data_IF_379942454022
#
_entry.id   IF_379942454022
#
_cell.length_a   1.000
_cell.length_b   1.000
_cell.length_c   1.000
_cell.angle_alpha   90.00
_cell.angle_beta   90.00
_cell.angle_gamma   90.00
#
_symmetry.space_group_name_H-M   'P 1'
#
loop_
_entity.id
_entity.type
_entity.pdbx_description
1 polymer ?
#
# COMPACT_ATOMS: atom_id res chain seq x y z
N UNK A 1 -20.22 -10.61 -32.26
CA UNK A 1 -19.37 -9.41 -31.43
C UNK A 1 -19.82 -9.32 -30.22
N UNK A 2 -19.35 -9.45 -29.17
CA UNK A 2 -19.96 -9.46 -27.63
C UNK A 2 -18.46 -9.78 -27.04
N UNK A 3 -17.53 -10.47 -27.38
CA UNK A 3 -16.58 -10.48 -26.53
C UNK A 3 -15.19 -9.95 -26.18
N UNK A 4 -14.73 -9.00 -26.68
CA UNK A 4 -14.04 -8.02 -27.15
C UNK A 4 -13.96 -6.56 -25.91
N UNK A 5 -14.86 -6.18 -25.53
CA UNK A 5 -15.30 -4.80 -24.76
C UNK A 5 -14.24 -5.01 -23.53
N UNK A 6 -14.49 -6.01 -22.77
CA UNK A 6 -13.91 -6.29 -21.14
C UNK A 6 -12.75 -5.72 -21.02
N UNK A 7 -11.83 -6.63 -22.39
CA UNK A 7 -10.00 -6.37 -22.29
C UNK A 7 -9.80 -4.79 -22.33
N UNK A 8 -10.48 -3.84 -23.22
CA UNK A 8 -9.71 -2.68 -23.21
C UNK A 8 -10.30 -1.30 -21.92
N UNK A 9 -11.14 -1.99 -21.51
CA UNK A 9 -11.26 -1.16 -19.95
C UNK A 9 -10.43 -1.25 -18.89
N UNK A 10 -9.90 -2.23 -18.51
CA UNK A 10 -8.58 -2.46 -17.63
C UNK A 10 -7.16 -1.99 -18.17
N UNK A 11 -7.19 -1.45 -19.73
CA UNK A 11 -6.24 -0.67 -19.99
C UNK A 11 -6.04 1.37 -20.00
N UNK A 12 -7.42 1.53 -19.39
CA UNK A 12 -7.30 2.77 -19.69
C UNK A 12 -7.94 3.47 -18.39
N UNK A 13 -7.19 3.16 -16.93
CA UNK A 13 -7.37 3.65 -15.75
C UNK A 13 -5.89 4.28 -15.06
N UNK A 14 -4.80 4.02 -15.83
CA UNK A 14 -3.65 4.07 -15.30
C UNK A 14 -2.81 5.65 -15.86
N UNK A 15 -3.59 6.38 -16.42
CA UNK A 15 -3.41 7.98 -16.69
C UNK A 15 -3.93 8.86 -15.79
N UNK A 16 -2.93 8.81 -15.01
CA UNK A 16 -2.54 10.53 -13.85
C UNK A 16 -2.10 10.67 -13.17
N UNK A 17 -0.84 10.44 -12.78
CA UNK A 17 -0.29 11.16 -11.95
C UNK A 17 1.05 12.24 -12.58
N UNK A 18 0.22 13.77 -11.64
CA UNK A 18 1.32 14.34 -11.87
C UNK A 18 3.00 14.60 -11.78
N UNK A 19 3.54 14.79 -12.68
CA UNK A 19 5.06 15.04 -12.27
C UNK A 19 5.51 16.53 -11.90
N UNK A 20 6.26 16.87 -10.50
CA UNK A 20 6.23 17.60 -10.84
C UNK A 20 8.40 18.00 -11.31
N UNK A 21 8.70 18.76 -11.95
CA UNK A 21 9.40 18.55 -12.79
C UNK A 21 10.76 19.57 -12.45
N UNK A 22 11.70 19.13 -10.89
CA UNK A 22 12.81 19.94 -11.13
C UNK A 22 13.62 19.23 -10.03
N UNK A 23 13.46 17.81 -9.57
CA UNK A 23 14.36 17.07 -8.47
C UNK A 23 15.26 16.31 -9.60
N UNK A 24 14.60 15.95 -10.81
CA UNK A 24 15.24 14.73 -11.45
C UNK A 24 16.67 14.75 -11.90
N UNK A 25 17.20 15.77 -12.79
CA UNK A 25 18.27 15.92 -13.38
C UNK A 25 20.12 15.92 -11.65
N UNK A 26 19.55 15.58 -10.51
CA UNK A 26 20.70 15.73 -9.97
C UNK A 26 20.79 14.33 -9.54
N UNK A 27 19.51 13.72 -9.53
CA UNK A 27 19.58 12.15 -8.52
C UNK A 27 20.10 10.68 -9.28
N UNK A 28 20.02 11.10 -10.75
CA UNK A 28 20.67 10.35 -11.42
C UNK A 28 22.24 10.21 -11.13
N UNK A 29 22.59 11.18 -10.60
CA UNK A 29 24.20 11.23 -10.54
C UNK A 29 24.44 10.94 -9.01
N UNK A 30 23.21 10.93 -8.22
CA UNK A 30 23.18 10.40 -6.65
C UNK A 30 23.19 8.93 -6.64
N UNK A 31 22.39 7.95 -6.91
CA UNK A 31 21.71 6.57 -7.39
C UNK A 31 23.07 5.93 -8.47
N UNK A 32 24.20 6.92 -9.18
CA UNK A 32 25.44 6.15 -10.22
C UNK A 32 26.27 6.45 -8.60
N UNK A 33 26.22 7.61 -7.60
CA UNK A 33 27.00 7.59 -6.48
C UNK A 33 26.85 6.36 -5.50
N UNK A 34 25.65 5.85 -5.13
CA UNK A 34 25.16 4.66 -4.19
C UNK A 34 25.69 3.76 -4.76
N UNK A 35 25.75 3.96 -6.26
CA UNK A 35 26.55 2.52 -6.72
C UNK A 35 27.58 2.61 -7.14
N UNK A 36 28.70 3.29 -6.63
CA UNK A 36 29.78 3.33 -6.52
C UNK A 36 30.56 3.09 -7.71
N UNK A 37 29.97 3.47 -8.93
CA UNK A 37 30.79 3.48 -9.90
C UNK A 37 31.84 4.42 -9.74
N UNK A 38 33.17 4.03 -9.48
CA UNK A 38 34.49 5.38 -9.34
C UNK A 38 35.10 5.81 -7.88
N UNK A 39 35.47 5.22 -7.03
CA UNK A 39 36.31 6.05 -6.15
C UNK A 39 37.32 4.98 -6.17
N UNK A 40 38.30 5.14 -6.66
CA UNK A 40 39.64 5.26 -6.39
C UNK A 40 40.20 6.08 -7.78
N UNK A 41 40.25 7.37 -7.13
CA UNK A 41 41.71 7.79 -7.67
C UNK A 41 41.43 9.67 -7.74
N UNK A 42 42.13 10.62 -6.35
CA UNK A 42 42.44 11.85 -6.11
C UNK A 42 41.92 12.87 -6.94
N UNK A 43 41.36 13.81 -5.97
CA UNK A 43 40.99 15.09 -6.27
C UNK A 43 42.84 15.53 -6.63
N UNK A 44 43.01 16.11 -7.97
CA UNK A 44 43.59 17.24 -8.40
C UNK A 44 43.04 17.64 -9.36
N UNK A 45 42.59 19.24 -9.04
CA UNK A 45 41.96 20.28 -10.36
C UNK A 45 42.42 20.33 -11.46
N UNK A 46 41.36 20.84 -11.86
CA UNK A 46 41.31 21.43 -13.29
C UNK A 46 40.67 20.85 -14.50
N UNK A 47 39.56 21.98 -15.44
CA UNK A 47 39.03 21.49 -16.53
C UNK A 47 37.62 20.75 -17.02
N UNK A 48 36.47 21.72 -17.49
CA UNK A 48 36.16 21.40 -18.08
C UNK A 48 36.13 20.79 -19.69
N UNK A 49 36.31 19.70 -19.74
CA UNK A 49 36.42 18.69 -21.14
C UNK A 49 35.25 17.76 -21.43
N UNK A 50 34.68 18.13 -22.50
CA UNK A 50 33.72 17.88 -23.69
C UNK A 50 34.66 16.15 -23.64
N UNK A 51 33.48 14.80 -23.47
CA UNK A 51 33.55 13.99 -23.93
C UNK A 51 32.43 12.81 -23.70
N UNK A 52 31.70 12.54 -24.74
CA UNK A 52 30.66 11.47 -24.71
C UNK A 52 31.61 10.29 -24.35
N UNK A 53 32.05 9.79 -23.23
CA UNK A 53 32.75 8.64 -23.03
C UNK A 53 31.99 7.26 -23.88
N UNK A 54 32.51 6.54 -24.85
CA UNK A 54 32.58 5.11 -25.27
C UNK A 54 32.27 4.81 -24.20
N UNK A 55 30.92 4.04 -23.75
CA UNK A 55 30.66 2.36 -23.28
C UNK A 55 31.76 1.85 -23.91
N UNK A 56 31.81 0.46 -22.50
CA UNK A 56 32.42 -0.92 -22.55
C UNK A 56 31.62 -1.86 -23.34
N UNK A 57 32.70 -2.60 -24.63
CA UNK A 57 31.66 -3.27 -25.24
C UNK A 57 31.21 -4.87 -24.56
N UNK A 58 30.59 -4.93 -24.47
CA UNK A 58 30.05 -6.25 -23.50
C UNK A 58 29.42 -7.36 -24.42
N UNK A 59 29.47 -6.85 -26.07
CA UNK A 59 28.91 -7.80 -26.86
C UNK A 59 29.40 -9.25 -27.13
N UNK A 60 30.34 -9.62 -26.39
CA UNK A 60 30.64 -11.33 -26.02
C UNK A 60 29.69 -11.69 -25.26
N UNK A 61 29.11 -10.95 -24.12
CA UNK A 61 27.96 -11.56 -23.29
C UNK A 61 26.82 -11.53 -23.84
N UNK A 62 26.81 -11.65 -25.51
CA UNK A 62 25.54 -11.95 -25.96
C UNK A 62 25.17 -13.62 -26.23
N UNK A 63 26.55 -14.12 -26.39
CA UNK A 63 26.95 -15.05 -26.70
C UNK A 63 26.81 -16.53 -25.37
N UNK A 64 26.66 -15.87 -24.11
CA UNK A 64 26.46 -16.99 -23.11
C UNK A 64 24.67 -17.20 -22.69
N UNK A 65 24.86 -18.50 -23.48
CA UNK A 65 23.53 -19.34 -22.76
C UNK A 65 23.47 -19.21 -21.48
N UNK A 66 22.25 -18.91 -20.52
CA UNK A 66 21.97 -19.14 -19.25
C UNK A 66 20.99 -19.42 -19.39
N UNK A 67 20.32 -19.79 -18.24
CA UNK A 67 18.82 -20.61 -17.62
C UNK A 67 18.25 -19.80 -17.86
N UNK A 68 18.26 -18.26 -17.75
CA UNK A 68 17.24 -17.14 -16.97
C UNK A 68 17.02 -16.80 -18.71
N UNK A 69 18.02 -16.79 -19.93
CA UNK A 69 18.42 -16.22 -20.54
C UNK A 69 18.39 -14.69 -20.74
N UNK A 70 18.92 -13.97 -19.61
CA UNK A 70 19.15 -12.59 -19.15
C UNK A 70 20.48 -12.01 -19.68
N UNK A 71 21.54 -13.03 -19.60
CA UNK A 71 23.15 -12.47 -20.12
C UNK A 71 22.94 -12.04 -21.09
N UNK A 72 23.64 -11.07 -21.33
CA UNK A 72 23.82 -10.35 -22.42
C UNK A 72 24.12 -8.62 -22.25
N UNK A 73 24.55 -8.28 -23.56
CA UNK A 73 24.49 -6.63 -23.45
C UNK A 73 23.57 -6.15 -23.47
N UNK A 74 23.58 -4.88 -22.83
CA UNK A 74 22.27 -4.46 -22.82
C UNK A 74 22.63 -2.75 -22.85
N UNK A 75 22.06 -1.46 -23.33
CA UNK A 75 22.03 -0.65 -23.65
C UNK A 75 20.95 0.38 -22.85
N UNK A 76 21.39 1.01 -21.88
CA UNK A 76 20.04 2.20 -21.66
C UNK A 76 19.84 3.11 -22.61
N UNK A 77 17.95 3.39 -22.35
CA UNK A 77 17.18 4.37 -22.55
C UNK A 77 17.51 5.56 -22.11
N UNK A 78 17.78 6.56 -20.87
CA UNK A 78 18.26 7.52 -20.81
C UNK A 78 19.70 7.66 -20.77
N UNK A 79 20.29 6.74 -19.83
CA UNK A 79 21.38 6.87 -19.61
C UNK A 79 22.26 5.64 -21.33
N UNK A 80 22.12 6.37 -22.24
CA UNK A 80 22.84 5.17 -23.65
C UNK A 80 23.96 4.46 -23.17
N UNK A 81 24.52 4.60 -22.32
CA UNK A 81 25.80 3.68 -21.83
C UNK A 81 25.53 2.11 -21.79
N UNK A 82 26.05 1.37 -21.55
CA UNK A 82 26.15 0.10 -22.16
C UNK A 82 26.70 -0.43 -21.20
N UNK A 83 26.00 -1.46 -20.73
CA UNK A 83 26.57 -2.23 -19.67
C UNK A 83 25.97 -4.43 -20.28
N UNK A 84 27.29 -4.98 -19.20
CA UNK A 84 26.98 -6.34 -19.65
C UNK A 84 26.30 -6.72 -18.06
N UNK A 85 25.69 -7.99 -18.48
CA UNK A 85 24.72 -8.92 -17.87
C UNK A 85 25.12 -10.00 -17.51
N UNK A 86 25.27 -10.97 -16.53
CA UNK A 86 25.73 -12.57 -16.84
C UNK A 86 24.76 -13.22 -15.48
N UNK A 87 24.45 -13.63 -15.77
CA UNK A 87 23.37 -14.60 -14.72
C UNK A 87 24.64 -15.72 -14.53
N UNK A 88 24.86 -16.28 -13.05
CA UNK A 88 25.22 -16.97 -12.76
C UNK A 88 24.30 -18.39 -11.36
N UNK A 89 24.30 -19.38 -12.04
CA UNK A 89 23.48 -20.06 -11.23
C UNK A 89 24.27 -20.55 -10.46
N UNK A 90 25.33 -21.51 -10.80
CA UNK A 90 26.42 -22.26 -9.73
C UNK A 90 27.46 -21.64 -9.55
N UNK A 91 28.44 -21.09 -8.82
CA UNK A 91 29.84 -21.28 -8.24
C UNK A 91 30.67 -22.06 -7.68
N UNK A 92 31.77 -22.17 -7.86
CA UNK A 92 32.51 -23.32 -6.93
C UNK A 92 31.74 -24.30 -6.59
N UNK A 93 30.79 -25.10 -7.25
CA UNK A 93 29.62 -26.45 -6.72
C UNK A 93 28.61 -26.22 -5.98
N UNK A 94 27.99 -24.22 -5.25
CA UNK A 94 27.26 -24.15 -4.71
C UNK A 94 26.13 -23.11 -6.26
N UNK A 95 24.97 -23.30 -5.21
CA UNK A 95 23.82 -22.76 -6.37
C UNK A 95 23.90 -21.70 -5.45
N UNK A 96 24.15 -20.18 -6.47
CA UNK A 96 24.76 -18.75 -5.91
C UNK A 96 23.64 -17.96 -6.84
N UNK A 97 22.84 -18.31 -7.67
CA UNK A 97 21.85 -17.30 -8.14
C UNK A 97 22.19 -16.04 -8.29
N UNK A 98 23.08 -15.89 -8.97
CA UNK A 98 23.21 -14.39 -9.17
C UNK A 98 23.44 -13.07 -10.38
N UNK A 99 22.73 -12.44 -10.58
CA UNK A 99 23.24 -11.24 -11.53
C UNK A 99 24.79 -10.80 -11.41
N UNK A 100 25.62 -11.11 -12.30
CA UNK A 100 26.40 -10.30 -12.44
C UNK A 100 26.44 -9.02 -12.97
N UNK A 101 26.71 -7.68 -12.71
CA UNK A 101 26.48 -6.28 -13.23
C UNK A 101 27.82 -5.44 -13.39
N UNK A 102 27.98 -5.33 -15.18
CA UNK A 102 29.65 -4.47 -15.35
C UNK A 102 28.94 -3.67 -16.13
N UNK A 103 29.64 -2.51 -15.95
CA UNK A 103 29.54 -1.28 -16.70
C UNK A 103 31.13 -0.45 -16.81
N UNK A 104 32.34 -1.12 -15.80
CA UNK A 104 33.44 -0.52 -15.90
C UNK A 104 34.74 -1.40 -16.43
N UNK A 105 34.40 -2.94 -16.11
CA UNK A 105 35.19 -3.53 -16.76
C UNK A 105 34.79 -4.66 -17.54
N UNK A 106 34.74 -6.11 -17.83
CA UNK A 106 34.58 -7.46 -18.24
C UNK A 106 34.75 -8.44 -17.66
N UNK A 107 36.04 -8.06 -16.38
CA UNK A 107 36.23 -9.56 -15.56
C UNK A 107 36.27 -9.56 -14.43
N UNK A 108 35.31 -8.00 -13.33
CA UNK A 108 35.15 -8.15 -12.57
C UNK A 108 33.69 -7.55 -12.71
N UNK A 109 32.77 -7.96 -12.07
CA UNK A 109 31.13 -7.33 -11.79
C UNK A 109 31.47 -6.29 -11.27
N UNK A 110 31.32 -4.62 -11.50
CA UNK A 110 30.70 -3.92 -10.48
C UNK A 110 29.94 -4.05 -9.49
N UNK A 111 28.51 -5.12 -9.43
CA UNK A 111 28.15 -5.22 -8.56
C UNK A 111 26.88 -6.95 -9.10
N UNK A 112 26.68 -7.84 -7.56
CA UNK A 112 26.30 -9.04 -8.07
C UNK A 112 24.68 -8.80 -7.35
N UNK A 113 23.63 -8.90 -7.76
CA UNK A 113 22.41 -9.10 -7.63
C UNK A 113 21.59 -10.21 -7.61
N UNK A 114 21.30 -10.60 -6.75
CA UNK A 114 20.48 -12.05 -5.63
C UNK A 114 19.14 -11.91 -6.78
N UNK A 115 18.81 -13.27 -7.38
CA UNK A 115 17.47 -13.16 -7.64
C UNK A 115 16.64 -13.76 -5.71
N UNK A 116 15.57 -13.40 -6.62
CA UNK A 116 14.60 -13.98 -5.45
C UNK A 116 13.77 -14.92 -6.01
N UNK A 117 14.38 -15.79 -5.45
CA UNK A 117 14.41 -17.18 -6.25
C UNK A 117 12.50 -17.94 -6.62
N UNK A 118 11.78 -17.61 -5.41
CA UNK A 118 10.44 -17.76 -4.63
C UNK A 118 9.51 -16.87 -6.12
N UNK A 119 10.15 -16.01 -6.28
CA UNK A 119 9.24 -15.07 -7.31
C UNK A 119 9.39 -15.31 -8.57
N UNK A 120 10.33 -15.80 -9.45
CA UNK A 120 11.14 -17.07 -10.14
C UNK A 120 10.09 -17.99 -10.53
N UNK A 121 10.60 -19.24 -9.65
CA UNK A 121 10.26 -20.37 -9.55
C UNK A 121 8.50 -20.92 -9.22
N UNK A 122 7.79 -19.68 -9.19
CA UNK A 122 5.87 -20.02 -8.75
C UNK A 122 5.55 -18.33 -9.93
N UNK A 123 6.08 -17.57 -10.17
CA UNK A 123 5.29 -16.64 -11.06
C UNK A 123 6.08 -15.93 -12.30
N UNK A 124 7.55 -17.23 -12.50
CA UNK A 124 8.37 -16.30 -13.67
C UNK A 124 8.90 -15.10 -13.74
N UNK A 125 8.74 -14.32 -12.67
CA UNK A 125 8.98 -13.22 -12.30
C UNK A 125 10.35 -13.28 -12.15
N UNK A 126 11.29 -12.80 -12.92
CA UNK A 126 13.11 -12.86 -12.41
C UNK A 126 13.03 -11.12 -12.24
N UNK A 127 13.32 -11.12 -10.40
CA UNK A 127 13.40 -10.24 -10.01
C UNK A 127 14.96 -10.11 -8.78
N UNK A 128 15.98 -9.12 -9.91
CA UNK A 128 16.82 -9.46 -9.13
C UNK A 128 17.41 -8.03 -7.95
N UNK A 129 17.97 -8.19 -6.91
CA UNK A 129 18.11 -7.12 -5.86
C UNK A 129 19.86 -7.19 -5.13
N UNK A 130 20.12 -5.94 -4.69
CA UNK A 130 21.14 -5.84 -4.02
C UNK A 130 20.49 -5.14 -2.71
N UNK A 131 21.53 -4.85 -1.63
CA UNK A 131 21.51 -3.89 -0.76
C UNK A 131 22.86 -3.52 -0.45
N UNK A 132 23.42 -2.41 -0.58
CA UNK A 132 24.60 -2.05 -0.62
C UNK A 132 24.75 -1.15 0.49
N UNK A 133 23.95 -0.87 1.25
CA UNK A 133 23.88 -0.14 2.45
C UNK A 133 22.47 -0.46 3.26
N UNK A 134 22.08 0.06 4.60
CA UNK A 134 20.82 0.23 5.29
C UNK A 134 19.99 1.31 4.83
N UNK A 135 20.35 2.16 3.98
CA UNK A 135 19.55 3.36 3.11
C UNK A 135 18.46 2.87 2.23
N UNK A 136 17.47 3.48 1.85
CA UNK A 136 17.26 3.29 0.47
C UNK A 136 17.77 3.53 -1.01
N UNK A 137 18.69 4.49 -0.32
CA UNK A 137 19.43 5.04 -1.16
C UNK A 137 20.58 3.87 -1.80
N UNK A 138 21.06 2.83 -1.20
CA UNK A 138 21.70 1.66 -1.18
C UNK A 138 21.63 0.58 -1.62
N UNK A 139 20.03 0.57 -2.16
CA UNK A 139 18.86 -0.46 -2.82
C UNK A 139 19.17 -0.34 -4.10
N UNK A 140 19.83 -1.47 -4.67
CA UNK A 140 19.45 -1.23 -6.08
C UNK A 140 18.36 -2.71 -6.73
N UNK A 141 17.39 -2.79 -7.69
CA UNK A 141 16.47 -3.79 -7.78
C UNK A 141 15.99 -3.70 -9.58
N UNK A 142 16.80 -4.98 -10.14
CA UNK A 142 16.31 -5.14 -11.66
C UNK A 142 14.99 -6.28 -12.23
N UNK A 143 14.65 -6.00 -12.84
CA UNK A 143 13.29 -6.87 -13.15
C UNK A 143 13.07 -6.93 -14.66
N UNK A 144 13.01 -7.94 -15.35
CA UNK A 144 12.78 -8.67 -16.31
C UNK A 144 11.29 -7.90 -16.73
N UNK A 145 11.10 -6.95 -17.94
CA UNK A 145 9.72 -6.52 -17.96
C UNK A 145 9.44 -7.40 -19.45
N UNK A 146 10.17 -7.71 -20.51
CA UNK A 146 9.93 -8.52 -21.39
C UNK A 146 11.32 -9.07 -21.66
N UNK A 147 11.48 -10.47 -22.64
CA UNK A 147 12.82 -10.76 -22.79
C UNK A 147 13.71 -10.24 -23.49
N UNK A 148 15.23 -9.72 -22.14
CA UNK A 148 15.91 -9.09 -22.80
C UNK A 148 15.52 -7.48 -22.78
N UNK A 149 14.69 -6.98 -21.85
CA UNK A 149 14.46 -5.73 -21.43
C UNK A 149 14.15 -5.64 -20.05
N UNK A 150 14.94 -5.19 -19.73
CA UNK A 150 14.81 -4.70 -18.00
C UNK A 150 14.81 -3.56 -17.53
N UNK A 151 13.96 -3.39 -16.53
CA UNK A 151 13.42 -1.73 -16.08
C UNK A 151 14.65 -1.90 -14.53
N UNK A 152 14.97 -0.94 -14.36
CA UNK A 152 16.12 -0.86 -13.24
C UNK A 152 14.83 -0.08 -12.14
N UNK A 153 15.39 -0.20 -11.21
CA UNK A 153 13.83 0.09 -9.83
C UNK A 153 14.86 0.87 -9.03
N UNK A 154 14.21 1.80 -8.05
CA UNK A 154 14.46 2.55 -6.99
C UNK A 154 13.19 2.45 -6.43
N UNK A 155 14.06 2.06 -4.96
CA UNK A 155 12.45 1.99 -3.56
C UNK A 155 12.76 3.12 -2.84
N UNK A 156 11.97 3.21 -2.36
CA UNK A 156 11.98 4.78 -1.34
C UNK A 156 11.66 3.78 0.12
N UNK A 157 12.09 2.56 0.61
CA UNK A 157 12.38 2.11 1.62
C UNK A 157 13.89 1.59 2.19
N UNK A 158 14.33 1.73 3.41
CA UNK A 158 15.66 1.50 3.99
C UNK A 158 15.29 0.01 4.20
N UNK A 159 16.24 -0.93 4.66
CA UNK A 159 16.94 -2.54 4.55
C UNK A 159 15.88 -2.86 5.79
N UNK A 160 15.13 -3.78 5.48
CA UNK A 160 14.76 -4.40 6.68
C UNK A 160 15.30 -5.94 6.67
N UNK A 161 15.51 -6.72 5.57
CA UNK A 161 16.30 -7.84 5.64
C UNK A 161 17.51 -7.98 4.41
N UNK A 162 18.47 -8.13 4.82
CA UNK A 162 19.33 -8.19 3.83
C UNK A 162 19.54 -9.45 2.44
N UNK A 163 18.63 -10.50 2.54
CA UNK A 163 18.34 -11.44 2.11
C UNK A 163 16.91 -11.70 1.06
N UNK A 164 16.47 -10.52 1.38
CA UNK A 164 14.87 -10.20 0.55
C UNK A 164 15.00 -8.90 0.14
N UNK A 165 14.25 -8.78 -1.29
CA UNK A 165 14.16 -7.17 -1.67
C UNK A 165 13.42 -6.68 -1.05
N UNK A 166 12.97 -5.55 -1.98
CA UNK A 166 11.90 -4.71 -0.66
C UNK A 166 10.38 -5.63 -1.05
N UNK A 167 10.12 -4.91 0.56
CA UNK A 167 8.53 -5.28 0.22
C UNK A 167 8.22 -5.22 -0.21
N UNK A 168 6.86 -6.06 -0.52
CA UNK A 168 6.09 -5.89 -1.74
C UNK A 168 4.86 -4.56 -1.66
N UNK A 169 4.91 -4.10 -0.57
CA UNK A 169 4.25 -2.63 -0.36
C UNK A 169 5.09 -1.39 -0.43
N UNK A 170 5.93 -2.19 -1.02
CA UNK A 170 6.94 -0.92 -1.00
C UNK A 170 6.83 0.18 -2.18
N UNK A 171 6.73 1.80 -2.40
CA UNK A 171 6.74 1.84 -3.80
C UNK A 171 7.89 1.84 -4.56
N UNK A 172 8.17 1.36 -5.77
CA UNK A 172 9.23 1.08 -6.67
C UNK A 172 8.67 2.04 -8.30
N UNK A 173 9.99 2.70 -8.41
CA UNK A 173 9.60 3.54 -9.33
C UNK A 173 11.13 3.21 -10.36
N UNK A 174 10.78 2.94 -11.56
CA UNK A 174 11.24 2.58 -12.85
C UNK A 174 12.05 3.60 -12.89
N UNK A 175 13.34 3.65 -13.35
CA UNK A 175 14.42 5.23 -13.67
C UNK A 175 15.48 4.87 -14.60
N UNK A 176 15.40 4.06 -15.36
CA UNK A 176 15.92 3.46 -16.19
C UNK A 176 15.04 2.43 -17.15
N UNK A 177 15.44 2.10 -18.31
CA UNK A 177 15.14 0.72 -19.05
C UNK A 177 16.34 0.10 -19.99
N UNK A 178 16.79 -0.86 -19.58
CA UNK A 178 17.97 -1.43 -20.17
C UNK A 178 17.06 -2.28 -21.11
N UNK A 179 17.51 -2.35 -22.92
CA UNK A 179 17.29 -3.33 -23.84
C UNK A 179 18.77 -4.25 -24.02
N UNK A 180 18.56 -5.26 -24.73
CA UNK A 180 19.60 -6.10 -25.55
C UNK A 180 19.40 -5.63 -26.93
N UNK A 181 18.18 -5.32 -27.57
CA UNK A 181 17.64 -4.56 -28.76
C UNK A 181 17.24 -3.47 -28.40
N UNK A 182 17.97 -2.22 -28.80
CA UNK A 182 17.53 -0.88 -29.40
C UNK A 182 16.53 -0.50 -29.72
N UNK A 183 15.60 -1.56 -30.89
CA UNK A 183 14.41 -1.25 -31.07
C UNK A 183 13.77 -1.75 -29.91
N UNK A 184 13.37 -2.05 -29.23
CA UNK A 184 12.94 -2.11 -27.98
C UNK A 184 12.29 -1.26 -27.17
N UNK A 185 13.08 0.04 -27.39
CA UNK A 185 12.79 1.72 -26.92
C UNK A 185 11.68 2.18 -27.68
N UNK A 186 11.44 1.79 -28.70
CA UNK A 186 9.91 1.72 -29.75
C UNK A 186 8.55 1.55 -28.82
N UNK A 187 8.63 0.37 -27.84
CA UNK A 187 7.89 -0.15 -27.37
C UNK A 187 7.87 0.76 -25.72
N UNK A 188 9.11 0.25 -25.10
CA UNK A 188 9.70 0.18 -23.40
C UNK A 188 9.93 1.79 -23.29
N UNK A 189 9.59 2.51 -22.83
CA UNK A 189 9.61 3.49 -22.19
C UNK A 189 9.69 3.44 -20.70
N UNK A 190 9.83 4.59 -19.82
CA UNK A 190 9.55 4.17 -18.37
C UNK A 190 8.80 4.50 -18.33
N UNK A 191 6.97 4.66 -18.81
CA UNK A 191 5.91 4.60 -18.10
C UNK A 191 5.56 3.68 -18.40
N UNK A 192 5.58 2.64 -19.69
CA UNK A 192 5.97 1.49 -20.25
C UNK A 192 6.12 0.42 -19.29
N UNK A 193 7.44 0.15 -18.90
CA UNK A 193 8.27 -0.60 -17.68
C UNK A 193 7.68 -0.01 -16.55
N UNK A 194 7.19 0.68 -16.25
CA UNK A 194 6.90 1.01 -14.83
C UNK A 194 5.44 0.13 -14.97
N UNK A 195 4.46 0.62 -15.57
CA UNK A 195 3.26 -0.24 -16.14
C UNK A 195 3.24 -1.87 -15.97
N UNK A 196 4.37 -2.38 -16.57
CA UNK A 196 4.44 -3.81 -16.78
C UNK A 196 5.23 -4.13 -14.81
N UNK A 197 6.07 -3.51 -14.05
CA UNK A 197 6.57 -3.42 -12.66
C UNK A 197 5.35 -3.18 -12.22
N UNK A 198 4.35 -2.65 -11.86
CA UNK A 198 3.27 -2.63 -11.07
C UNK A 198 2.44 -3.68 -11.59
N UNK A 199 2.55 -4.13 -12.73
CA UNK A 199 1.38 -5.66 -13.00
C UNK A 199 2.11 -7.31 -12.59
N UNK A 200 3.38 -6.66 -12.78
CA UNK A 200 4.45 -8.05 -11.76
C UNK A 200 4.28 -8.02 -10.40
N UNK A 201 4.40 -6.70 -9.67
CA UNK A 201 4.37 -6.62 -8.38
C UNK A 201 2.62 -6.96 -7.75
N UNK A 202 2.37 -6.73 -8.41
CA UNK A 202 0.63 -7.04 -8.38
C UNK A 202 0.50 -8.36 -8.02
N UNK A 203 0.50 -9.29 -8.84
CA UNK A 203 0.53 -10.54 -9.32
C UNK A 203 1.08 -11.23 -8.44
N UNK A 204 2.57 -10.71 -7.52
CA UNK A 204 3.12 -11.07 -6.57
C UNK A 204 2.16 -11.05 -5.06
N UNK A 205 2.17 -9.62 -5.15
CA UNK A 205 0.67 -9.08 -3.93
C UNK A 205 0.03 -9.93 -3.64
N UNK A 206 -1.25 -10.54 -4.77
CA UNK A 206 -1.83 -11.12 -4.98
C UNK A 206 -1.99 -13.18 -4.31
N UNK A 207 -0.60 -13.11 -4.70
CA UNK A 207 -0.23 -14.82 -4.35
C UNK A 207 0.19 -14.54 -2.95
N UNK A 208 0.58 -13.37 -2.68
CA UNK A 208 1.56 -13.10 -1.09
C UNK A 208 -0.27 -13.31 0.08
N UNK A 209 -0.88 -12.16 -0.76
CA UNK A 209 -2.84 -11.90 -0.10
C UNK A 209 -3.50 -13.29 0.30
N UNK A 210 -3.03 -14.11 -1.11
CA UNK A 210 -3.51 -15.68 -0.67
C UNK A 210 -3.55 -16.14 0.36
N UNK A 211 -1.56 -16.09 0.88
CA UNK A 211 -1.05 -16.85 1.95
C UNK A 211 -1.40 -16.58 3.19
N UNK A 212 -1.67 -14.83 3.25
CA UNK A 212 -1.98 -14.55 4.43
C UNK A 212 -2.79 -14.73 4.89
N UNK A 213 -4.26 -14.23 4.48
CA UNK A 213 -5.57 -15.29 3.95
C UNK A 213 -5.85 -16.14 4.24
N UNK A 214 -4.91 -17.36 3.98
CA UNK A 214 -4.91 -18.97 4.55
C UNK A 214 -4.07 -18.80 5.53
N UNK A 215 -3.34 -18.29 6.13
CA UNK A 215 -2.73 -17.75 7.60
C UNK A 215 -4.03 -17.41 8.74
N UNK A 216 -4.46 -16.18 8.14
CA UNK A 216 -5.83 -15.52 8.70
C UNK A 216 -7.15 -16.90 8.85
N UNK A 217 -7.58 -17.20 8.12
CA UNK A 217 -8.16 -18.49 8.16
C UNK A 217 -8.30 -19.43 9.27
N UNK A 218 -7.16 -18.99 10.07
CA UNK A 218 -6.71 -20.54 11.65
C UNK A 218 -7.16 -19.96 12.62
N UNK A 219 -7.27 -18.56 12.58
CA UNK A 219 -8.19 -17.83 13.72
C UNK A 219 -9.56 -17.85 13.70
N UNK A 220 -10.54 -18.42 14.67
CA UNK A 220 -11.97 -18.31 14.75
C UNK A 220 -12.07 -16.50 14.66
N UNK A 221 -11.90 -15.31 14.98
CA UNK A 221 -12.34 -14.03 14.97
C UNK A 221 -12.35 -14.17 13.37
N UNK A 222 -11.20 -14.31 12.85
CA UNK A 222 -11.10 -13.60 11.12
C UNK A 222 -11.60 -14.37 10.46
N UNK A 223 -12.04 -15.59 10.38
CA UNK A 223 -12.82 -16.64 9.76
C UNK A 223 -14.38 -16.78 10.19
N UNK A 224 -14.99 -15.82 11.07
CA UNK A 224 -16.27 -15.94 11.45
C UNK A 224 -16.74 -14.07 11.25
N UNK A 225 -15.61 -13.04 11.23
CA UNK A 225 -16.09 -11.82 10.48
C UNK A 225 -15.14 -11.25 9.33
N UNK A 226 -15.00 -11.94 8.23
CA UNK A 226 -14.29 -11.19 7.74
C UNK A 226 -15.56 -11.61 6.56
N UNK A 227 -15.65 -9.85 5.88
CA UNK A 227 -16.50 -8.88 5.11
C UNK A 227 -17.60 -8.64 6.61
N UNK A 228 -17.15 -8.56 7.72
CA UNK A 228 -17.87 -7.84 9.21
C UNK A 228 -17.20 -6.87 9.61
N UNK A 229 -17.91 -6.36 10.68
CA UNK A 229 -17.42 -5.34 11.53
C UNK A 229 -17.47 -5.78 12.91
N UNK A 230 -16.93 -6.52 13.89
CA UNK A 230 -16.94 -7.05 15.27
C UNK A 230 -16.54 -5.31 15.98
N UNK A 231 -17.58 -5.58 17.11
CA UNK A 231 -17.81 -4.24 17.92
C UNK A 231 -17.67 -4.72 19.56
N UNK A 232 -16.80 -3.96 20.60
CA UNK A 232 -16.47 -3.96 21.60
C UNK A 232 -16.80 -2.47 22.94
N UNK A 233 -16.55 -3.16 23.97
CA UNK A 233 -16.77 -1.56 25.09
C UNK A 233 -15.54 -0.51 25.05
N UNK A 234 -14.68 -1.35 23.96
CA UNK A 234 -13.52 -0.50 24.12
C UNK A 234 -12.28 -1.00 23.26
N UNK A 235 -11.34 0.07 22.95
CA UNK A 235 -10.40 -0.48 21.50
C UNK A 235 -9.35 -0.99 22.40
N UNK A 236 -8.91 -1.74 23.27
CA UNK A 236 -8.29 -2.59 24.13
C UNK A 236 -8.56 -3.82 23.70
N UNK A 237 -9.63 -4.00 23.63
CA UNK A 237 -10.56 -5.77 23.09
C UNK A 237 -10.23 -6.22 21.79
N UNK A 238 -10.32 -4.47 20.61
CA UNK A 238 -9.99 -5.04 19.40
C UNK A 238 -8.27 -4.40 18.84
N UNK A 239 -7.54 -4.75 19.77
CA UNK A 239 -5.99 -4.50 19.27
C UNK A 239 -5.44 -5.70 19.09
N UNK A 240 -4.60 -5.46 18.17
CA UNK A 240 -3.58 -6.93 17.36
C UNK A 240 -2.18 -6.26 18.35
N UNK A 241 -1.88 -7.33 18.54
CA UNK A 241 0.04 -6.65 18.85
C UNK A 241 0.62 -7.70 17.48
N UNK A 242 0.21 -8.18 17.06
CA UNK A 242 1.18 -9.12 15.53
C UNK A 242 -0.06 -9.06 14.26
N UNK A 243 1.17 -8.51 13.26
CA UNK A 243 0.70 -8.54 12.16
C UNK A 243 -0.28 -10.19 11.66
N UNK A 244 -1.29 -9.95 10.90
CA UNK A 244 -1.58 -11.39 10.38
C UNK A 244 -1.80 -12.25 11.71
N UNK A 245 -1.85 -11.88 12.89
CA UNK A 245 -2.53 -12.84 14.11
C UNK A 245 -3.37 -12.22 14.57
N UNK A 246 -5.06 -12.12 14.36
CA UNK A 246 -5.92 -11.67 15.50
C UNK A 246 -5.92 -12.67 16.66
N UNK A 247 -5.83 -11.70 17.48
CA UNK A 247 -5.33 -12.72 19.13
C UNK A 247 -6.42 -11.65 19.85
N UNK A 248 -7.44 -10.89 19.27
CA UNK A 248 -8.58 -10.83 20.08
C UNK A 248 -9.57 -12.45 20.41
N UNK A 249 -10.62 -11.80 21.17
CA UNK A 249 -11.19 -12.68 21.65
C UNK A 249 -12.64 -12.38 21.35
N UNK A 250 -13.32 -13.64 20.56
CA UNK A 250 -15.07 -13.40 20.52
C UNK A 250 -16.02 -12.90 21.13
N UNK A 251 -15.30 -13.65 22.31
CA UNK A 251 -16.06 -13.28 23.77
C UNK A 251 -16.14 -11.91 24.65
N UNK A 252 -15.53 -11.27 23.68
CA UNK A 252 -15.45 -9.69 24.05
C UNK A 252 -15.84 -8.71 23.01
N UNK A 253 -16.80 -9.47 22.37
CA UNK A 253 -17.41 -8.83 21.19
C UNK A 253 -19.00 -8.71 21.85
N UNK A 254 -19.91 -7.56 21.36
CA UNK A 254 -20.79 -7.09 21.82
C UNK A 254 -21.65 -7.02 20.88
N UNK A 255 -22.37 -7.13 20.73
CA UNK A 255 -23.85 -6.76 20.13
C UNK A 255 -25.17 -6.25 20.29
N UNK A 256 -24.95 -6.06 21.56
CA UNK A 256 -25.61 -4.52 22.59
C UNK A 256 -24.59 -3.76 23.51
N UNK A 257 -25.24 -2.36 23.03
CA UNK A 257 -24.26 -1.60 23.99
C UNK A 257 -25.47 0.20 24.71
N UNK A 258 -25.16 0.41 25.66
CA UNK A 258 -25.44 1.53 26.42
C UNK A 258 -25.72 3.02 25.06
N UNK A 259 -26.95 3.75 24.50
CA UNK A 259 -26.45 4.59 23.55
C UNK A 259 -26.00 5.46 24.43
N UNK A 260 -25.01 6.14 23.89
CA UNK A 260 -24.21 7.57 24.46
C UNK A 260 -22.59 6.67 25.00
N UNK A 261 -22.54 5.07 25.27
CA UNK A 261 -21.39 4.95 25.64
C UNK A 261 -20.18 4.61 24.86
N UNK A 262 -19.17 4.16 25.35
CA UNK A 262 -18.06 3.91 24.40
C UNK A 262 -18.62 2.61 23.58
N UNK A 263 -18.57 2.76 22.05
CA UNK A 263 -18.77 1.76 21.05
C UNK A 263 -17.13 1.90 20.34
N UNK A 264 -16.36 1.03 20.53
CA UNK A 264 -15.09 0.10 19.94
C UNK A 264 -15.74 -0.46 18.40
N UNK A 265 -14.92 -0.67 17.31
CA UNK A 265 -15.62 -1.22 16.20
C UNK A 265 -13.90 -1.80 15.48
N UNK A 266 -14.03 -2.75 14.94
CA UNK A 266 -13.35 -2.85 14.45
C UNK A 266 -13.75 -4.07 12.64
N UNK A 267 -13.46 -3.56 11.10
CA UNK A 267 -13.57 -4.17 10.50
C UNK A 267 -12.63 -5.02 9.91
N UNK A 268 -13.42 -6.43 9.58
CA UNK A 268 -12.48 -7.82 8.90
C UNK A 268 -12.74 -7.53 7.54
N UNK A 269 -11.86 -7.65 6.72
CA UNK A 269 -12.39 -7.70 5.38
C UNK A 269 -12.16 -9.27 4.45
N UNK A 270 -12.53 -9.16 3.44
CA UNK A 270 -12.20 -10.54 2.32
C UNK A 270 -11.13 -10.25 1.65
N UNK A 271 -11.07 -9.64 1.59
CA UNK A 271 -9.32 -8.92 0.65
C UNK A 271 -9.17 -7.46 1.02
N UNK A 272 -7.53 -7.35 1.40
CA UNK A 272 -7.19 -5.60 1.12
C UNK A 272 -8.27 -4.90 0.31
N UNK A 273 -8.04 -3.41 0.95
CA UNK A 273 -9.08 -2.60 0.10
C UNK A 273 -7.82 -2.35 -1.39
N UNK A 274 -6.35 -2.09 -1.62
CA UNK A 274 -5.52 -2.06 -2.70
C UNK A 274 -5.51 -3.08 -3.65
N UNK A 275 -6.33 -4.07 -3.15
CA UNK A 275 -6.53 -5.16 -4.15
C UNK A 275 -7.81 -5.75 -4.44
N UNK A 276 -8.68 -5.12 -3.88
CA UNK A 276 -10.56 -4.97 -4.45
C UNK A 276 -10.23 -4.62 -5.10
N UNK A 277 -9.97 -2.70 -4.54
CA UNK A 277 -10.64 -1.35 -5.17
C UNK A 277 -9.03 -0.43 -5.57
N UNK A 278 -8.17 -0.60 -6.32
CA UNK A 278 -7.23 -0.31 -6.26
C UNK A 278 -7.78 1.49 -6.70
N UNK A 279 -6.76 2.11 -5.78
CA UNK A 279 -7.09 3.72 -5.66
C UNK A 279 -7.97 4.18 -4.87
N UNK A 280 -8.85 3.14 -4.10
CA UNK A 280 -9.95 3.65 -3.34
C UNK A 280 -9.11 3.97 -1.78
N UNK A 281 -9.65 4.89 -1.04
CA UNK A 281 -9.39 4.79 0.41
C UNK A 281 -10.87 4.34 1.22
N UNK A 282 -10.87 4.53 2.53
CA UNK A 282 -11.92 3.91 3.05
C UNK A 282 -12.99 4.97 3.34
N UNK A 283 -13.80 4.47 3.55
CA UNK A 283 -15.39 5.36 4.39
C UNK A 283 -16.27 4.67 5.11
N UNK A 284 -16.18 5.70 6.01
CA UNK A 284 -17.78 5.15 7.03
C UNK A 284 -19.19 5.91 6.68
N UNK A 285 -20.13 5.28 6.79
CA UNK A 285 -21.26 5.45 7.19
C UNK A 285 -22.30 4.73 8.29
N UNK A 286 -22.89 5.72 8.72
CA UNK A 286 -23.52 5.44 10.12
C UNK A 286 -25.31 5.41 9.82
N UNK A 287 -26.06 4.56 10.18
CA UNK A 287 -27.51 4.41 10.21
C UNK A 287 -28.08 3.79 10.95
N UNK A 288 -29.33 4.70 11.76
CA UNK A 288 -30.17 4.63 12.82
C UNK A 288 -30.99 5.74 12.89
N UNK A 289 -32.43 4.72 13.26
CA UNK A 289 -33.56 5.36 13.03
C UNK A 289 -33.96 6.10 11.81
N UNK A 290 -33.79 5.30 10.67
CA UNK A 290 -33.99 6.36 9.32
C UNK A 290 -32.95 7.57 8.93
N UNK A 291 -32.37 7.75 9.68
CA UNK A 291 -30.98 8.41 9.32
C UNK A 291 -30.12 7.88 9.28
N UNK A 292 -29.12 8.65 7.68
CA UNK A 292 -27.89 8.03 7.63
C UNK A 292 -26.87 9.74 7.58
N UNK A 293 -25.29 9.34 8.36
CA UNK A 293 -24.15 9.79 7.53
C UNK A 293 -23.02 9.49 6.99
N UNK A 294 -22.47 10.03 6.88
CA UNK A 294 -21.47 9.66 5.84
C UNK A 294 -20.49 10.48 6.07
N UNK A 295 -19.02 9.82 6.76
CA UNK A 295 -18.08 10.74 6.52
C UNK A 295 -17.56 11.40 5.98
N UNK A 296 -17.22 11.05 4.15
CA UNK A 296 -16.61 11.82 3.26
C UNK A 296 -17.14 12.63 2.98
N UNK A 297 -18.95 12.57 2.61
CA UNK A 297 -19.67 13.87 2.79
C UNK A 297 -19.66 15.06 3.59
N UNK A 298 -19.44 14.31 4.93
CA UNK A 298 -19.27 15.28 6.31
C UNK A 298 -17.94 16.21 6.05
N UNK A 299 -17.14 15.28 5.68
CA UNK A 299 -15.13 15.96 5.42
C UNK A 299 -15.32 17.24 4.47
N UNK A 300 -17.10 17.03 3.40
CA UNK A 300 -16.62 17.59 2.46
C UNK A 300 -17.26 19.20 2.44
N UNK A 301 -18.29 19.00 3.66
CA UNK A 301 -19.08 20.07 4.07
C UNK A 301 -18.81 21.37 4.73
N UNK A 302 -17.33 21.38 4.78
CA UNK A 302 -16.41 22.21 5.42
C UNK A 302 -14.61 22.28 6.06
N UNK A 303 -14.35 22.95 5.94
CA UNK A 303 -12.84 23.10 6.29
C UNK A 303 -12.74 22.68 8.10
N UNK A 304 -13.74 22.48 8.66
CA UNK A 304 -13.75 22.68 9.70
C UNK A 304 -13.97 20.90 10.61
N UNK A 305 -14.59 20.37 9.34
CA UNK A 305 -15.04 18.93 9.55
C UNK A 305 -14.02 18.21 8.71
N UNK A 306 -13.79 19.19 7.60
CA UNK A 306 -12.09 18.32 6.82
C UNK A 306 -10.86 18.10 7.89
N UNK A 307 -10.64 19.07 8.76
CA UNK A 307 -9.46 18.64 9.39
C UNK A 307 -9.85 17.50 10.80
N UNK A 308 -11.09 17.65 10.86
CA UNK A 308 -11.09 16.60 12.36
C UNK A 308 -11.67 15.51 11.83
N UNK A 309 -12.25 15.00 10.32
CA UNK A 309 -12.61 13.68 10.10
C UNK A 309 -11.57 14.07 8.77
N UNK A 310 -10.06 12.77 9.15
CA UNK A 310 -9.24 12.74 8.15
C UNK A 310 -9.33 11.57 7.42
N UNK A 311 -9.13 11.35 6.07
CA UNK A 311 -9.39 10.23 5.16
C UNK A 311 -8.52 9.29 6.03
N UNK A 312 -9.01 7.90 5.60
CA UNK A 312 -8.91 6.71 6.05
C UNK A 312 -8.21 6.25 4.97
N UNK A 313 -6.38 6.24 4.31
CA UNK A 313 -5.93 6.25 3.68
C UNK A 313 -4.75 5.03 4.20
N UNK A 314 -4.93 4.96 5.71
CA UNK A 314 -3.80 3.76 6.34
C UNK A 314 -4.78 2.60 6.13
N UNK A 315 -3.52 1.31 6.09
CA UNK A 315 -4.23 0.01 6.39
C UNK A 315 -4.97 -0.76 4.80
N UNK A 316 -4.97 -0.14 4.01
CA UNK A 316 -5.86 -0.21 2.92
C UNK A 316 -4.65 -1.72 2.31
N UNK A 317 -3.76 -1.79 2.55
CA UNK A 317 -3.16 -3.27 2.53
C UNK A 317 -3.29 -4.22 3.44
N UNK A 318 -4.57 -4.38 4.31
CA UNK A 318 -4.32 -4.85 5.41
C UNK A 318 -6.01 -5.71 5.54
N UNK A 319 -5.76 -6.31 5.68
CA UNK A 319 -7.24 -7.62 6.02
C UNK A 319 -8.17 -7.17 7.15
N UNK A 320 -7.77 -6.37 8.09
CA UNK A 320 -8.60 -5.78 8.94
C UNK A 320 -7.54 -4.18 9.34
N UNK A 321 -8.23 -3.30 9.76
CA UNK A 321 -8.05 -1.90 10.23
C UNK A 321 -6.85 -2.58 11.63
N UNK A 322 -5.26 -2.05 11.85
CA UNK A 322 -4.64 -2.34 12.40
C UNK A 322 -5.46 -1.79 13.96
N UNK A 323 -5.36 -0.53 14.08
CA UNK A 323 -6.40 0.34 15.52
C UNK A 323 -8.30 0.23 14.97
N UNK A 324 -8.68 -0.07 15.81
CA UNK A 324 -9.95 -0.41 15.79
C UNK A 324 -10.35 1.31 16.13
N UNK A 325 -11.83 1.92 15.56
CA UNK A 325 -12.20 2.55 15.50
C UNK A 325 -13.19 2.80 15.93
N UNK A 326 -13.84 3.71 16.62
CA UNK A 326 -14.76 4.41 18.10
C UNK A 326 -15.74 5.09 17.37
N UNK A 327 -17.10 4.99 17.58
CA UNK A 327 -18.37 6.11 17.32
C UNK A 327 -17.63 7.14 18.78
N UNK A 328 -18.03 6.56 20.09
CA UNK A 328 -17.79 7.11 21.32
C UNK A 328 -16.74 6.63 21.75
N UNK A 329 -15.84 7.52 22.18
CA UNK A 329 -14.92 6.77 23.43
C UNK A 329 -14.99 8.10 25.02
N UNK A 330 -15.63 7.77 25.78
CA UNK A 330 -15.75 8.16 26.79
C UNK A 330 -14.88 8.64 27.83
N UNK A 331 -13.67 7.76 27.88
CA UNK A 331 -12.69 8.01 28.64
C UNK A 331 -11.34 9.38 27.76
N UNK A 332 -11.39 9.29 26.74
CA UNK A 332 -10.60 10.33 26.15
C UNK A 332 -11.14 11.79 25.39
N UNK A 333 -12.37 11.17 25.91
CA UNK A 333 -13.76 12.78 25.69
C UNK A 333 -13.56 12.75 23.42
N UNK A 334 -13.59 11.43 22.93
CA UNK A 334 -13.53 11.51 21.48
C UNK A 334 -13.99 10.84 21.07
N UNK A 335 -14.67 11.52 19.89
CA UNK A 335 -15.60 10.54 19.04
C UNK A 335 -15.45 11.20 17.64
N UNK A 336 -16.40 9.94 16.52
CA UNK A 336 -16.63 10.21 15.00
C UNK A 336 -17.37 11.01 15.34
N UNK A 337 -17.07 12.55 14.46
CA UNK A 337 -18.08 13.49 14.10
C UNK A 337 -19.32 13.09 13.23
N UNK A 338 -19.16 12.09 12.35
CA UNK A 338 -20.37 11.31 11.28
C UNK A 338 -21.16 11.17 12.24
N UNK A 339 -20.46 10.17 13.47
CA UNK A 339 -21.61 9.74 14.30
C UNK A 339 -22.09 10.41 15.40
N UNK A 340 -21.43 11.33 15.66
CA UNK A 340 -22.46 12.46 17.05
C UNK A 340 -23.16 13.42 15.62
N UNK A 341 -22.83 13.37 14.67
CA UNK A 341 -24.37 13.88 13.25
C UNK A 341 -25.20 13.29 12.80
N UNK A 342 -25.07 11.86 13.77
CA UNK A 342 -26.59 10.95 13.33
C UNK A 342 -27.22 11.47 14.39
N UNK A 343 -26.65 11.14 16.00
CA UNK A 343 -27.43 11.38 16.81
C UNK A 343 -27.95 13.05 17.03
N UNK A 344 -27.75 13.90 16.23
CA UNK A 344 -28.36 15.35 16.64
C UNK A 344 -29.27 14.84 15.49
N UNK A 345 -29.17 14.67 14.03
CA UNK A 345 -30.49 14.12 13.19
C UNK A 345 -31.55 13.44 13.66
N UNK A 346 -31.21 12.35 14.66
CA UNK A 346 -31.37 11.62 14.99
C UNK A 346 -32.19 11.52 16.35
N UNK A 347 -31.93 12.73 17.17
CA UNK A 347 -32.39 12.93 18.57
C UNK A 347 -34.10 13.24 19.06
N UNK A 348 -34.65 14.04 18.11
CA UNK A 348 -36.23 13.96 18.03
C UNK A 348 -37.28 13.03 17.80
N UNK A 349 -36.13 11.35 17.33
CA UNK A 349 -36.81 9.94 17.40
C UNK A 349 -36.46 9.35 18.25
N UNK A 350 -35.73 9.76 19.46
CA UNK A 350 -34.69 8.85 20.40
C UNK A 350 -35.56 8.54 21.70
N UNK A 351 -35.96 7.86 22.50
CA UNK A 351 -36.84 8.02 23.67
C UNK A 351 -36.40 6.96 24.37
N UNK A 352 -36.77 6.97 26.11
CA UNK A 352 -36.43 6.15 27.21
C UNK A 352 -36.41 4.44 26.71
N UNK A 353 -36.23 3.76 27.28
CA UNK A 353 -36.43 2.26 26.92
C UNK A 353 -36.50 1.69 25.87
N UNK A 354 -36.18 2.28 24.67
CA UNK A 354 -36.40 1.41 23.42
C UNK A 354 -34.94 1.44 22.85
N UNK A 355 -34.33 0.03 21.93
CA UNK A 355 -33.14 -0.32 21.28
C UNK A 355 -33.47 0.13 20.04
N UNK A 356 -31.81 0.77 19.61
CA UNK A 356 -32.21 0.74 17.99
C UNK A 356 -30.69 0.73 17.41
N UNK A 357 -31.25 0.03 16.43
CA UNK A 357 -30.35 -0.83 15.71
C UNK A 357 -29.28 0.53 14.83
N UNK A 358 -27.72 0.60 15.26
CA UNK A 358 -26.82 1.14 14.44
C UNK A 358 -26.23 0.27 13.94
N UNK A 359 -26.72 0.56 12.61
CA UNK A 359 -25.64 -0.14 11.44
C UNK A 359 -24.47 0.82 10.65
N UNK A 360 -23.57 -0.02 11.16
CA UNK A 360 -22.26 0.77 10.60
C UNK A 360 -21.47 -0.46 9.05
N UNK A 361 -21.58 0.53 8.40
CA UNK A 361 -20.88 0.52 6.88
C UNK A 361 -19.42 1.05 6.80
N UNK A 362 -18.69 0.22 6.08
CA UNK A 362 -17.45 0.67 5.87
C UNK A 362 -17.16 0.30 4.71
N UNK A 363 -16.92 1.62 3.70
CA UNK A 363 -16.79 1.18 2.38
C UNK A 363 -15.54 1.54 1.23
N UNK A 364 -15.59 0.66 0.00
CA UNK A 364 -14.55 1.40 -0.68
C UNK A 364 -15.10 2.62 -1.09
N UNK A 365 -14.06 3.88 -1.27
CA UNK A 365 -14.70 4.84 -1.35
C UNK A 365 -13.35 5.59 -2.69
N UNK A 366 -14.19 5.95 -3.93
CA UNK A 366 -12.95 6.48 -5.22
C UNK A 366 -13.71 7.40 -5.93
N UNK A 367 -12.88 8.73 -6.15
CA UNK A 367 -13.76 9.59 -7.06
C UNK A 367 -14.75 10.32 -6.53
N UNK A 368 -15.47 10.60 -5.22
CA UNK A 368 -16.29 11.46 -4.76
C UNK A 368 -17.63 10.34 -4.30
N UNK A 369 -17.61 9.00 -4.94
CA UNK A 369 -18.53 8.14 -4.44
C UNK A 369 -18.41 6.87 -3.83
N UNK A 370 -18.54 6.34 -2.67
CA UNK A 370 -18.97 4.95 -2.02
C UNK A 370 -19.15 3.98 -3.50
N UNK A 371 -18.04 2.44 -3.73
CA UNK A 371 -18.27 1.79 -4.32
C UNK A 371 -18.83 0.83 -4.22
N UNK A 372 -18.53 0.18 -3.08
CA UNK A 372 -18.85 -1.18 -2.35
C UNK A 372 -18.69 -1.05 -0.93
N UNK A 373 -19.01 -1.81 -0.21
CA UNK A 373 -19.25 -2.30 1.33
C UNK A 373 -18.55 -3.12 1.30
N UNK A 374 -17.29 -3.13 1.82
CA UNK A 374 -16.29 -4.01 2.31
C UNK A 374 -16.32 -4.44 3.73
N UNK A 375 -16.87 -4.07 4.58
CA UNK A 375 -17.54 -4.63 5.53
C UNK A 375 -18.45 -3.45 6.37
N UNK A 376 -19.83 -4.86 6.80
CA UNK A 376 -20.71 -4.05 7.76
C UNK A 376 -20.65 -5.11 8.71
N UNK A 377 -21.83 -3.89 10.03
CA UNK A 377 -22.00 -4.62 11.47
C UNK A 377 -23.30 -3.66 11.58
N UNK A 378 -24.05 -4.74 12.49
CA UNK A 378 -24.96 -3.71 13.25
C UNK A 378 -25.11 -4.16 15.10
N UNK A 379 -25.09 -3.33 15.61
CA UNK A 379 -25.06 -3.08 17.16
C UNK A 379 -26.76 -2.57 17.47
N UNK A 380 -26.94 -2.99 18.64
CA UNK A 380 -28.04 -2.70 19.46
C UNK A 380 -27.65 -1.62 20.27
N UNK A 381 -28.28 -0.32 20.33
CA UNK A 381 -27.98 0.70 21.31
C UNK A 381 -29.28 0.82 21.94
N UNK A 382 -29.39 0.68 23.43
CA UNK A 382 -30.33 1.20 24.09
C UNK A 382 -30.35 2.49 24.82
N UNK A 383 -31.45 2.74 24.68
CA UNK A 383 -31.75 4.12 25.76
C UNK A 383 -32.39 3.88 26.72
N UNK A 384 -31.42 4.22 27.57
CA UNK A 384 -31.11 4.21 29.40
C UNK A 384 -32.34 5.03 30.12
N UNK A 385 -32.47 5.05 30.98
CA UNK A 385 -32.74 6.09 31.96
C UNK A 385 -32.56 6.00 33.19
N UNK A 386 -32.43 7.64 33.55
CA UNK A 386 -31.90 7.84 34.79
C UNK A 386 -30.92 8.93 34.92
N UNK A 387 -30.58 9.17 36.22
CA UNK A 387 -29.21 10.32 36.51
C UNK A 387 -28.28 9.91 35.92
N UNK A 388 -27.72 9.02 35.32
CA UNK A 388 -26.09 8.92 34.79
C UNK A 388 -26.81 7.83 33.50
N UNK A 389 -27.91 7.95 32.73
CA UNK A 389 -28.60 7.29 31.60
C UNK A 389 -28.13 7.85 30.35
N UNK A 390 -28.66 7.74 29.28
CA UNK A 390 -28.26 7.76 27.88
C UNK A 390 -28.74 9.50 27.86
N UNK A 391 -29.81 9.88 28.41
CA UNK A 391 -30.37 11.36 28.18
C UNK A 391 -28.99 12.49 28.62
N UNK A 392 -28.65 12.32 30.04
CA UNK A 392 -27.05 12.64 30.02
C UNK A 392 -26.11 13.03 30.01
N UNK A 393 -25.63 11.29 29.11
CA UNK A 393 -24.38 11.17 27.82
C UNK A 393 -24.75 11.75 26.89
N UNK A 394 -26.01 11.94 26.02
CA UNK A 394 -26.17 12.88 24.75
C UNK A 394 -26.00 14.31 25.14
N UNK A 395 -27.32 14.85 26.24
CA UNK A 395 -27.91 16.17 25.59
C UNK A 395 -27.31 16.95 27.32
N UNK A 396 -26.05 16.40 28.13
CA UNK A 396 -26.21 17.14 29.52
C UNK A 396 -25.39 18.81 28.27
N UNK A 397 -25.72 19.78 28.93
CA UNK A 397 -25.45 21.22 28.34
C UNK A 397 -24.08 21.61 28.86
N UNK A 398 -23.24 20.77 29.24
CA UNK A 398 -22.18 20.79 28.90
C UNK A 398 -20.93 20.29 28.72
N UNK A 399 -21.39 19.08 28.64
CA UNK A 399 -20.37 17.62 28.67
C UNK A 399 -21.29 16.63 27.54
N UNK A 400 -22.65 16.76 26.76
CA UNK A 400 -23.27 15.77 26.36
C UNK A 400 -22.40 15.43 25.09
N UNK A 401 -23.24 14.95 24.51
CA UNK A 401 -22.28 14.14 22.93
C UNK A 401 -22.69 15.64 22.01
N UNK A 402 -24.26 15.48 22.08
CA UNK A 402 -24.96 16.42 20.96
C UNK A 402 -23.99 17.71 21.27
N UNK A 403 -24.32 18.17 22.86
CA UNK A 403 -24.16 19.85 23.02
C UNK A 403 -22.71 20.06 22.25
N UNK A 404 -21.20 19.15 22.84
CA UNK A 404 -19.83 19.09 21.83
C UNK A 404 -20.14 19.01 20.70
N UNK A 405 -20.70 18.51 19.83
CA UNK A 405 -21.04 18.71 18.14
C UNK A 405 -21.54 20.46 18.02
N UNK A 406 -22.75 20.85 18.65
CA UNK A 406 -23.29 21.78 18.28
C UNK A 406 -22.03 23.21 18.62
N UNK A 407 -21.75 23.14 19.98
CA UNK A 407 -20.69 24.41 20.14
C UNK A 407 -19.48 24.07 19.13
N UNK A 408 -19.07 23.22 18.99
CA UNK A 408 -18.29 22.95 17.81
C UNK A 408 -18.54 23.26 16.08
N UNK A 409 -20.26 23.35 16.26
CA UNK A 409 -20.66 24.04 14.65
C UNK A 409 -20.82 25.34 15.01
N UNK A 410 -20.82 26.02 15.93
CA UNK A 410 -21.27 27.27 16.20
C UNK A 410 -19.99 28.23 15.97
N UNK A 411 -18.88 27.73 16.33
CA UNK A 411 -17.64 28.40 16.28
C UNK A 411 -17.03 28.26 15.00
#
# INVERSE_FOLDING_TARGET
>A
MKKQTIITAIFSLFLIVGMSNHAEAQFGKKLKEGLKIGNKANKSGGKKGKKGGKGKDFSAFNSEADELGVSGHYVGLIDPSTSGLKFVKNRDGKLVNKLEYYMSNTETPDMELTLKESYYTKYEVKMFFNWRSASASGYAEIIEVAPGVMAVIKGDRSLNDADDPLPLDANRTVIEVAAKDKTSFDTWDIETAQAKVDMLIGTLKGAQSEKDKKKLMRFDVYKNYKGKIAFAKGTNYLRNQKSLQPTEKEANFITKRELGATVAFKPYFELPLEQSHPGAWFNITYEMAGETTDREQLRQSSTKFSKNIPQIDKDQEKFYFWYPKVTINTSNNVADYAFLELLRKTQDKLSAGNTYDLKVTVWAYKDGANIDPVATGTIQLEYTSGDNGTDKLLNDPVKGWITVLQDYLDE
#
